data_IF_191068015138
#
_entry.id   IF_191068015138
#
_cell.length_a   1.000
_cell.length_b   1.000
_cell.length_c   1.000
_cell.angle_alpha   90.00
_cell.angle_beta   90.00
_cell.angle_gamma   90.00
#
_symmetry.space_group_name_H-M   'P 1'
#
loop_
_entity.id
_entity.type
_entity.pdbx_description
1 polymer ?
#
# COMPACT_ATOMS: atom_id res chain seq x y z
N UNK A 1 48.43 12.21 9.79
CA UNK A 1 46.85 12.84 10.09
C UNK A 1 46.13 12.17 8.96
N UNK A 2 45.47 11.09 9.10
CA UNK A 2 44.78 10.32 7.80
C UNK A 2 43.24 10.23 8.45
N UNK A 3 42.84 10.80 7.10
CA UNK A 3 40.95 11.29 7.09
C UNK A 3 40.87 10.13 6.85
N UNK A 4 40.32 9.47 7.62
CA UNK A 4 38.89 8.24 6.88
C UNK A 4 38.02 9.04 6.82
N UNK A 5 37.83 9.19 5.32
CA UNK A 5 36.37 9.92 4.61
C UNK A 5 35.41 8.27 5.08
N UNK A 6 34.60 8.30 6.01
CA UNK A 6 33.50 7.63 6.70
C UNK A 6 32.30 8.10 5.89
N UNK A 7 32.47 7.17 4.24
CA UNK A 7 31.18 6.56 3.89
C UNK A 7 30.35 6.90 4.53
N UNK A 8 29.37 7.62 4.57
CA UNK A 8 28.16 7.86 5.41
C UNK A 8 27.26 6.42 5.11
N UNK A 9 26.48 5.89 5.01
CA UNK A 9 25.86 4.75 5.15
C UNK A 9 24.90 5.25 3.90
N UNK A 10 24.86 4.86 2.78
CA UNK A 10 23.40 4.94 2.37
C UNK A 10 22.79 4.63 2.75
N UNK A 11 21.33 5.70 3.40
CA UNK A 11 20.13 5.23 4.62
C UNK A 11 19.26 4.07 3.16
N UNK A 12 19.43 2.75 3.72
CA UNK A 12 18.84 1.89 3.97
C UNK A 12 17.34 2.42 2.76
N UNK A 13 17.70 2.43 1.53
CA UNK A 13 16.27 2.52 0.70
C UNK A 13 15.10 1.46 1.48
N UNK A 14 14.31 2.33 2.78
CA UNK A 14 12.75 1.61 2.75
C UNK A 14 12.38 1.17 1.83
N UNK A 15 11.38 0.01 1.92
CA UNK A 15 10.56 -0.14 1.40
C UNK A 15 9.34 -0.25 1.93
N UNK A 16 8.26 -0.18 1.23
CA UNK A 16 6.52 -0.05 1.63
C UNK A 16 6.01 1.17 2.13
N UNK A 17 5.31 0.99 3.02
CA UNK A 17 4.59 2.60 4.06
C UNK A 17 5.72 3.15 4.47
N UNK A 18 5.82 4.34 3.92
CA UNK A 18 7.12 5.71 4.22
C UNK A 18 6.07 6.62 5.21
N UNK A 19 4.86 6.34 4.71
CA UNK A 19 4.12 7.21 6.26
C UNK A 19 2.61 7.34 5.46
N UNK A 20 1.70 7.55 6.52
CA UNK A 20 0.37 8.00 6.01
C UNK A 20 -0.15 9.10 7.21
N UNK A 21 -1.25 10.15 6.37
CA UNK A 21 -2.00 10.81 7.26
C UNK A 21 -3.48 10.60 6.77
N UNK A 22 -4.16 11.21 7.69
CA UNK A 22 -5.73 11.12 6.94
C UNK A 22 -6.44 12.79 6.62
N UNK A 23 -6.77 13.25 6.19
CA UNK A 23 -7.26 14.48 5.36
C UNK A 23 -8.15 14.03 4.87
N UNK A 24 -9.29 14.56 5.00
CA UNK A 24 -10.47 14.78 4.18
C UNK A 24 -11.43 13.21 4.22
N UNK A 25 -11.23 12.80 5.39
CA UNK A 25 -11.99 11.78 5.52
C UNK A 25 -11.35 10.27 4.39
N UNK A 26 -10.07 10.81 4.17
CA UNK A 26 -9.24 9.56 3.26
C UNK A 26 -7.64 9.25 3.83
N UNK A 27 -7.22 8.20 3.71
CA UNK A 27 -5.99 7.67 4.39
C UNK A 27 -5.47 8.41 2.84
N UNK A 28 -4.11 8.62 3.05
CA UNK A 28 -3.05 9.40 2.47
C UNK A 28 -1.98 8.42 2.55
N UNK A 29 -1.73 8.02 1.62
CA UNK A 29 -0.18 6.74 1.92
C UNK A 29 0.72 6.84 1.24
N UNK A 30 2.29 7.66 1.68
CA UNK A 30 3.18 7.57 0.94
C UNK A 30 3.49 5.72 0.91
N UNK A 31 4.30 5.47 -0.54
CA UNK A 31 4.49 4.15 -0.66
C UNK A 31 5.88 3.90 -1.73
N UNK A 32 6.62 3.18 -1.15
CA UNK A 32 7.82 2.70 -2.13
C UNK A 32 7.86 1.33 -2.44
N UNK A 33 7.22 1.09 -3.60
CA UNK A 33 7.54 -0.20 -4.15
C UNK A 33 8.71 -0.68 -4.16
N UNK A 34 8.79 -2.17 -3.97
CA UNK A 34 10.50 -3.06 -4.16
C UNK A 34 10.87 -2.37 -5.34
N UNK A 35 10.21 -2.18 -6.15
CA UNK A 35 11.34 -1.41 -7.49
C UNK A 35 11.81 -0.64 -7.41
N UNK A 36 11.49 0.45 -6.15
CA UNK A 36 11.64 2.12 -6.14
C UNK A 36 11.22 2.74 -6.33
N UNK A 37 10.04 2.34 -7.08
CA UNK A 37 8.68 3.58 -7.02
C UNK A 37 8.21 4.20 -5.98
N UNK A 38 7.82 5.51 -6.03
CA UNK A 38 7.49 6.05 -5.15
C UNK A 38 5.63 6.50 -5.47
N UNK A 39 4.83 6.58 -4.76
CA UNK A 39 3.37 6.40 -5.50
C UNK A 39 2.91 7.22 -4.12
N UNK A 40 1.92 7.96 -4.10
CA UNK A 40 0.74 8.17 -2.98
C UNK A 40 -0.67 7.83 -3.53
N UNK A 41 -0.89 7.09 -2.67
CA UNK A 41 -2.27 6.21 -2.78
C UNK A 41 -3.66 6.88 -1.72
N UNK A 42 -4.34 6.73 -2.21
CA UNK A 42 -5.21 7.38 -1.41
C UNK A 42 -6.92 6.83 -1.18
N UNK A 43 -7.24 6.42 -0.10
CA UNK A 43 -9.03 5.52 -0.06
C UNK A 43 -9.24 6.05 0.96
N UNK A 44 -11.24 5.84 0.78
CA UNK A 44 -11.37 6.54 2.21
C UNK A 44 -11.48 5.76 3.61
N UNK A 45 -11.78 6.39 4.44
CA UNK A 45 -11.66 5.76 6.21
C UNK A 45 -12.85 4.79 6.10
N UNK A 46 -14.16 5.19 5.54
CA UNK A 46 -15.16 4.14 5.36
C UNK A 46 -15.09 3.49 4.72
N UNK A 47 -13.88 2.73 3.91
CA UNK A 47 -13.90 1.94 2.80
C UNK A 47 -14.58 2.06 1.40
N UNK A 48 -13.94 0.97 0.54
CA UNK A 48 -14.27 0.95 -0.52
C UNK A 48 -14.77 -0.25 -0.96
N UNK A 49 -15.62 -0.42 -2.09
CA UNK A 49 -15.74 -2.15 -2.74
C UNK A 49 -14.82 -2.19 -3.40
N UNK A 50 -14.28 -3.28 -3.39
CA UNK A 50 -13.24 -3.99 -4.28
C UNK A 50 -14.19 -4.75 -5.16
N UNK A 51 -14.13 -4.79 -6.51
CA UNK A 51 -14.77 -5.04 -7.81
C UNK A 51 -13.73 -6.11 -8.47
N UNK A 52 -13.99 -7.44 -8.94
CA UNK A 52 -13.34 -8.12 -10.36
C UNK A 52 -14.25 -7.70 -11.12
N UNK A 53 -13.01 -6.77 -11.98
CA UNK A 53 -13.45 -6.39 -13.51
C UNK A 53 -13.36 -7.57 -14.72
N UNK A 54 -13.21 -8.34 -14.43
CA UNK A 54 -13.19 -9.50 -15.31
C UNK A 54 -14.65 -10.04 -15.09
N UNK A 55 -15.33 -9.96 -14.17
CA UNK A 55 -16.79 -11.06 -13.75
C UNK A 55 -17.95 -9.89 -13.48
N UNK A 56 -17.38 -8.19 -13.27
CA UNK A 56 -18.41 -7.14 -12.55
C UNK A 56 -18.87 -7.48 -11.17
N UNK A 57 -18.19 -8.70 -10.31
CA UNK A 57 -18.74 -8.93 -8.93
C UNK A 57 -18.14 -8.42 -7.95
N UNK A 58 -18.72 -7.77 -7.20
CA UNK A 58 -18.52 -6.81 -5.74
C UNK A 58 -17.47 -8.17 -4.99
N UNK A 59 -16.35 -8.19 -4.28
CA UNK A 59 -15.66 -8.47 -3.24
C UNK A 59 -16.86 -8.08 -2.27
N UNK A 60 -16.14 -8.57 -0.63
CA UNK A 60 -16.33 -7.42 0.33
C UNK A 60 -15.21 -6.18 0.40
N UNK A 61 -16.10 -5.22 0.74
CA UNK A 61 -15.36 -4.02 1.13
C UNK A 61 -14.47 -3.99 1.62
N UNK A 62 -12.97 -3.06 1.69
CA UNK A 62 -12.17 -3.03 2.53
C UNK A 62 -12.42 -1.65 3.07
N UNK A 63 -12.20 -1.73 4.24
CA UNK A 63 -13.08 -0.67 5.64
C UNK A 63 -10.74 0.05 5.26
N UNK A 64 -10.94 1.68 5.25
CA UNK A 64 -9.50 2.13 5.13
C UNK A 64 -8.85 1.81 5.87
N UNK A 65 -8.46 1.61 7.38
CA UNK A 65 -7.76 1.01 8.17
C UNK A 65 -6.99 -0.32 7.94
N UNK A 66 -7.63 -1.11 7.46
CA UNK A 66 -7.38 -2.58 6.80
C UNK A 66 -6.34 -2.08 5.69
N UNK A 67 -7.04 -1.57 4.68
CA UNK A 67 -6.36 -0.84 3.59
C UNK A 67 -5.19 -0.51 3.95
N UNK A 68 -4.79 0.57 4.73
CA UNK A 68 -2.76 0.62 4.98
C UNK A 68 -2.92 -0.72 5.63
N UNK A 69 -2.97 -0.95 6.92
CA UNK A 69 -2.67 -2.74 7.47
C UNK A 69 -1.83 -3.82 5.49
N UNK A 70 -2.48 -3.63 4.91
CA UNK A 70 -2.50 -4.44 3.95
C UNK A 70 -1.19 -3.80 3.22
N UNK A 71 -1.17 -2.96 2.94
CA UNK A 71 -0.20 -1.90 2.56
C UNK A 71 0.96 -2.24 3.48
N UNK A 72 1.26 -1.47 4.42
CA UNK A 72 1.99 -2.15 5.31
C UNK A 72 2.66 -3.43 5.51
N UNK A 73 1.57 -4.11 5.38
CA UNK A 73 2.28 -5.80 5.34
C UNK A 73 2.93 -6.47 4.00
N UNK A 74 2.59 -5.86 3.06
CA UNK A 74 2.86 -6.42 1.26
C UNK A 74 3.69 -5.39 0.58
N UNK A 75 3.63 -4.22 0.80
CA UNK A 75 4.05 -3.21 -0.35
C UNK A 75 5.78 -3.52 -0.74
N UNK A 76 6.25 -3.73 0.33
CA UNK A 76 7.63 -4.00 0.85
C UNK A 76 8.30 -5.07 -0.26
N UNK A 77 6.79 -6.22 -0.44
CA UNK A 77 7.17 -7.40 -1.06
C UNK A 77 7.18 -7.39 -2.37
N UNK A 78 6.49 -6.40 -3.07
CA UNK A 78 5.66 -5.82 -4.90
C UNK A 78 5.78 -4.99 -5.07
N UNK A 79 5.81 -5.02 -6.60
CA UNK A 79 5.89 -3.81 -7.22
C UNK A 79 4.02 -3.05 -7.39
N UNK A 80 3.93 -2.48 -8.16
CA UNK A 80 2.69 -1.61 -8.08
C UNK A 80 1.78 -2.31 -9.15
N UNK A 81 2.35 -2.88 -9.78
CA UNK A 81 1.51 -3.49 -11.25
C UNK A 81 1.06 -5.15 -10.54
N UNK A 82 2.03 -5.50 -9.33
CA UNK A 82 1.64 -7.00 -8.95
C UNK A 82 0.56 -6.92 -7.74
N UNK A 83 0.33 -5.55 -7.35
CA UNK A 83 -0.52 -4.99 -6.57
C UNK A 83 -1.69 -5.50 -6.59
N UNK A 84 -2.98 -5.98 -6.47
CA UNK A 84 -4.11 -5.78 -6.39
C UNK A 84 -4.94 -5.74 -5.14
N UNK A 85 -6.10 -5.40 -4.99
CA UNK A 85 -7.16 -5.08 -4.14
C UNK A 85 -7.90 -6.38 -4.10
N UNK A 86 -8.09 -7.14 -4.95
CA UNK A 86 -8.87 -8.15 -5.38
C UNK A 86 -8.02 -9.28 -4.43
N UNK A 87 -6.62 -9.49 -4.23
CA UNK A 87 -5.96 -10.77 -3.49
C UNK A 87 -6.17 -10.56 -2.00
N UNK A 88 -6.78 -9.19 -1.64
CA UNK A 88 -7.55 -9.46 -0.31
C UNK A 88 -8.62 -9.23 0.02
N UNK A 89 -9.65 -9.20 -1.06
CA UNK A 89 -10.84 -9.01 -1.21
C UNK A 89 -11.67 -10.55 -0.86
N UNK A 90 -12.43 -10.94 0.24
CA UNK A 90 -13.14 -12.08 0.39
C UNK A 90 -14.04 -11.67 -0.57
N UNK A 91 -14.74 -13.28 -1.02
CA UNK A 91 -16.25 -13.19 -2.01
C UNK A 91 -17.39 -12.49 -0.95
N UNK A 92 -18.14 -11.62 -1.68
CA UNK A 92 -19.65 -11.67 -0.90
C UNK A 92 -20.21 -13.20 -1.34
N UNK A 93 -20.57 -14.17 0.20
CA UNK A 93 -21.10 -15.34 -0.48
C UNK A 93 -22.81 -14.22 0.70
N UNK A 94 -23.63 -14.30 -0.70
CA UNK A 94 -25.27 -13.94 -0.41
C UNK A 94 -25.39 -15.28 0.35
N UNK A 95 -26.00 -15.13 2.07
CA UNK A 95 -27.05 -15.94 2.91
C UNK A 95 -28.45 -16.21 2.89
#
# INVERSE_FOLDING_TARGET
MNKAEILKPEKEKKFGVLGYRIENNHYVVNIRWKDGHEVEEHFPVRGFPVVDPATGESRRSIDGRRALKILEENAANMTADEFSWLNFAARIIEK
#
